data_IF_243662234758
#
_entry.id   IF_243662234758
#
_cell.length_a   1.000
_cell.length_b   1.000
_cell.length_c   1.000
_cell.angle_alpha   90.00
_cell.angle_beta   90.00
_cell.angle_gamma   90.00
#
_symmetry.space_group_name_H-M   'P 1'
#
loop_
_entity.id
_entity.type
_entity.pdbx_description
1 polymer ?
#
# COMPACT_ATOMS: atom_id res chain seq x y z
N UNK A 1 -5.33 -35.46 -19.27
CA UNK A 1 -4.77 -36.20 -20.59
C UNK A 1 -6.05 -37.08 -20.51
N UNK A 2 -5.85 -38.15 -21.75
CA UNK A 2 -6.99 -39.07 -22.06
C UNK A 2 -6.18 -40.41 -22.00
N UNK A 3 -5.60 -41.16 -20.54
CA UNK A 3 -4.61 -41.91 -20.42
C UNK A 3 -5.54 -43.68 -20.94
N UNK A 4 -4.88 -44.30 -21.86
CA UNK A 4 -5.32 -45.71 -21.94
C UNK A 4 -3.90 -46.11 -21.25
N UNK A 5 -4.30 -47.07 -20.65
CA UNK A 5 -3.92 -48.12 -19.57
C UNK A 5 -4.39 -49.01 -20.25
N UNK A 6 -3.66 -50.22 -20.39
CA UNK A 6 -4.28 -51.79 -20.70
C UNK A 6 -3.41 -52.37 -19.39
N UNK A 7 -4.54 -52.66 -18.46
CA UNK A 7 -4.57 -52.79 -16.72
C UNK A 7 -5.03 -54.41 -16.52
N UNK A 8 -4.42 -55.20 -16.12
CA UNK A 8 -4.80 -56.52 -15.65
C UNK A 8 -5.12 -56.09 -14.61
N UNK A 9 -6.56 -56.48 -13.70
CA UNK A 9 -7.00 -56.75 -12.16
C UNK A 9 -6.85 -58.02 -11.44
N UNK A 10 -5.76 -58.54 -12.39
CA UNK A 10 -5.21 -60.25 -11.72
C UNK A 10 -4.00 -59.98 -11.04
N UNK A 11 -3.11 -58.68 -11.46
CA UNK A 11 -1.73 -58.18 -11.25
C UNK A 11 -1.33 -57.19 -10.92
N UNK A 12 -1.76 -56.62 -9.49
CA UNK A 12 -1.60 -55.61 -9.11
C UNK A 12 -0.05 -55.46 -9.24
N UNK A 13 0.33 -53.87 -9.78
CA UNK A 13 1.87 -53.41 -9.68
C UNK A 13 1.75 -52.90 -8.13
N UNK A 14 3.45 -52.89 -7.78
CA UNK A 14 4.15 -52.09 -6.92
C UNK A 14 4.32 -51.02 -7.18
N UNK A 15 4.22 -50.02 -6.58
CA UNK A 15 4.81 -48.57 -6.96
C UNK A 15 5.30 -47.75 -5.23
N UNK A 16 6.35 -47.50 -6.21
CA UNK A 16 7.25 -46.94 -5.04
C UNK A 16 7.55 -45.32 -5.62
N UNK A 17 7.85 -44.06 -4.51
CA UNK A 17 7.73 -43.61 -4.89
C UNK A 17 9.57 -42.76 -3.90
N UNK A 18 10.41 -42.23 -4.11
CA UNK A 18 11.06 -42.00 -3.37
C UNK A 18 10.78 -40.25 -2.55
N UNK A 19 11.27 -40.23 -1.38
CA UNK A 19 10.61 -39.44 -0.02
C UNK A 19 11.78 -38.37 -0.30
N UNK A 20 12.80 -38.08 -1.52
CA UNK A 20 13.79 -37.22 -1.35
C UNK A 20 13.38 -35.97 -2.71
N UNK A 21 13.34 -34.66 -2.68
CA UNK A 21 13.40 -34.39 -3.71
C UNK A 21 14.45 -34.81 -4.98
N UNK A 22 13.67 -35.18 -5.97
CA UNK A 22 14.87 -35.12 -7.25
C UNK A 22 15.61 -33.85 -8.00
N UNK A 23 17.09 -33.63 -8.06
CA UNK A 23 17.69 -32.65 -8.44
C UNK A 23 17.37 -33.02 -10.21
N UNK A 24 17.00 -33.52 -10.81
CA UNK A 24 16.68 -33.31 -12.62
C UNK A 24 17.78 -33.85 -12.93
N UNK A 25 19.04 -34.40 -12.76
CA UNK A 25 20.14 -34.67 -13.08
C UNK A 25 20.74 -36.59 -12.35
N UNK A 26 20.19 -36.66 -11.52
CA UNK A 26 20.66 -38.04 -11.17
C UNK A 26 19.40 -39.45 -11.45
N UNK A 27 20.59 -40.24 -12.41
CA UNK A 27 20.06 -41.37 -12.81
C UNK A 27 20.24 -42.38 -13.18
N UNK A 28 20.95 -42.76 -11.38
CA UNK A 28 20.56 -43.68 -10.53
C UNK A 28 19.90 -44.56 -10.62
N UNK A 29 19.99 -45.66 -10.44
CA UNK A 29 18.40 -46.55 -10.13
C UNK A 29 18.39 -46.73 -8.85
N UNK A 30 16.71 -46.43 -8.86
CA UNK A 30 16.08 -46.46 -7.54
C UNK A 30 16.57 -47.49 -6.57
N UNK A 31 16.62 -47.52 -5.64
CA UNK A 31 16.59 -48.67 -4.21
C UNK A 31 15.11 -48.16 -3.85
N UNK A 32 14.50 -49.65 -4.13
CA UNK A 32 12.71 -49.73 -3.79
C UNK A 32 12.64 -50.37 -2.34
N UNK A 33 13.89 -51.20 -2.18
CA UNK A 33 13.61 -51.94 -0.97
C UNK A 33 13.58 -51.05 0.69
N UNK A 34 14.05 -50.17 0.55
CA UNK A 34 13.96 -48.96 1.60
C UNK A 34 12.63 -48.49 1.57
N UNK A 35 11.40 -48.53 0.39
CA UNK A 35 10.34 -47.72 0.59
C UNK A 35 9.65 -48.38 0.64
N UNK A 36 8.28 -47.33 0.97
CA UNK A 36 6.99 -48.06 1.14
C UNK A 36 6.36 -48.14 0.43
N UNK A 37 5.57 -49.25 -0.29
CA UNK A 37 5.08 -49.67 -1.77
C UNK A 37 3.53 -48.45 -1.18
N UNK A 38 2.90 -47.97 -2.08
CA UNK A 38 1.77 -46.88 -2.89
C UNK A 38 0.71 -47.86 -2.15
N UNK A 39 -0.47 -47.85 -1.59
CA UNK A 39 -1.67 -48.99 -2.19
C UNK A 39 -1.73 -48.12 -3.20
N UNK A 40 -2.30 -49.67 -4.10
CA UNK A 40 -2.88 -49.83 -5.50
C UNK A 40 -4.40 -50.64 -5.49
N UNK A 41 -5.28 -49.43 -6.10
CA UNK A 41 -6.24 -50.41 -5.87
C UNK A 41 -6.48 -51.32 -7.31
N UNK A 42 -8.00 -52.32 -6.85
CA UNK A 42 -8.37 -53.31 -8.09
C UNK A 42 -8.24 -52.81 -9.30
N UNK A 43 -8.26 -51.44 -9.48
CA UNK A 43 -8.70 -51.07 -10.97
C UNK A 43 -6.93 -50.42 -11.99
N UNK A 44 -5.86 -50.58 -10.54
CA UNK A 44 -4.55 -49.92 -11.12
C UNK A 44 -4.19 -48.51 -10.58
N UNK A 45 -5.14 -47.88 -10.19
CA UNK A 45 -5.22 -46.85 -9.55
C UNK A 45 -4.32 -46.68 -8.05
N UNK A 46 -3.09 -45.89 -8.14
CA UNK A 46 -2.55 -45.44 -7.00
C UNK A 46 -2.99 -44.20 -6.73
N UNK A 47 -2.97 -43.63 -5.65
CA UNK A 47 -3.44 -42.04 -5.03
C UNK A 47 -1.63 -41.83 -3.91
N UNK A 48 -0.78 -41.42 -4.80
CA UNK A 48 0.29 -40.60 -4.14
C UNK A 48 -0.06 -39.32 -3.25
N UNK A 49 0.02 -38.96 -2.12
CA UNK A 49 -0.59 -37.53 -1.22
C UNK A 49 0.93 -37.69 -0.36
N UNK A 50 1.09 -36.07 -0.60
CA UNK A 50 2.74 -35.61 0.11
C UNK A 50 2.19 -34.31 0.77
N UNK A 51 1.86 -34.10 1.58
CA UNK A 51 1.85 -32.78 2.67
C UNK A 51 3.25 -32.00 2.19
N UNK A 52 2.42 -30.41 2.16
CA UNK A 52 3.73 -29.49 1.65
C UNK A 52 3.91 -28.53 3.05
N UNK A 53 3.78 -29.45 3.95
CA UNK A 53 3.47 -28.84 5.50
C UNK A 53 4.86 -28.73 5.62
N UNK A 54 5.62 -27.50 5.92
CA UNK A 54 6.99 -27.74 6.27
C UNK A 54 7.96 -27.50 5.43
N UNK A 55 7.98 -28.02 3.66
CA UNK A 55 8.71 -27.75 2.85
C UNK A 55 9.20 -26.67 2.47
N UNK A 56 10.27 -26.60 2.25
CA UNK A 56 11.14 -24.77 1.89
C UNK A 56 10.68 -24.19 0.54
N UNK A 57 10.53 -22.87 -0.07
CA UNK A 57 9.93 -22.46 -0.74
C UNK A 57 10.57 -22.95 -2.26
N UNK A 58 9.91 -23.48 -3.32
CA UNK A 58 10.59 -23.90 -4.90
C UNK A 58 9.99 -24.77 -5.58
N UNK A 59 10.52 -25.19 -6.54
CA UNK A 59 9.86 -26.01 -7.28
C UNK A 59 10.38 -27.32 -6.36
N UNK A 60 9.70 -28.22 -6.94
CA UNK A 60 9.70 -29.97 -6.28
C UNK A 60 9.34 -30.81 -7.24
N UNK A 61 10.07 -31.71 -7.55
CA UNK A 61 9.56 -33.13 -8.79
C UNK A 61 10.04 -34.18 -7.56
N UNK A 62 9.56 -35.66 -8.23
CA UNK A 62 9.37 -36.92 -7.09
C UNK A 62 10.00 -37.97 -8.49
N UNK A 63 10.88 -38.92 -7.98
CA UNK A 63 11.01 -39.97 -8.73
C UNK A 63 10.23 -41.78 -8.24
N UNK A 64 10.20 -42.24 -8.71
CA UNK A 64 9.81 -43.23 -8.06
C UNK A 64 9.73 -44.55 -9.87
N UNK A 65 9.26 -45.77 -9.28
CA UNK A 65 9.19 -47.11 -9.93
C UNK A 65 8.29 -47.71 -9.56
N UNK A 66 7.49 -48.33 -11.13
CA UNK A 66 6.43 -49.13 -10.74
C UNK A 66 7.01 -50.32 -11.61
N UNK A 67 7.36 -51.23 -10.79
CA UNK A 67 7.02 -52.84 -10.59
C UNK A 67 5.66 -53.64 -11.15
N UNK A 68 5.94 -54.30 -12.19
CA UNK A 68 4.96 -55.72 -12.86
C UNK A 68 5.38 -56.51 -13.47
N UNK A 69 3.99 -57.54 -13.16
CA UNK A 69 4.33 -58.82 -13.60
C UNK A 69 4.36 -58.83 -15.13
N UNK A 70 5.37 -59.10 -16.21
CA UNK A 70 5.27 -59.17 -17.43
C UNK A 70 4.51 -60.68 -17.76
N UNK A 71 3.61 -60.80 -18.75
CA UNK A 71 3.12 -61.89 -19.69
C UNK A 71 4.13 -63.13 -19.02
N UNK A 72 5.54 -63.07 -19.24
CA UNK A 72 6.30 -64.15 -19.23
C UNK A 72 6.43 -64.81 -17.47
N UNK A 73 5.59 -63.92 -16.49
CA UNK A 73 5.73 -64.01 -15.16
C UNK A 73 6.70 -63.13 -14.66
N UNK A 74 7.53 -62.96 -15.31
CA UNK A 74 8.84 -62.20 -14.65
C UNK A 74 8.83 -60.82 -13.83
N UNK A 75 9.62 -60.12 -12.84
CA UNK A 75 9.12 -58.56 -12.50
C UNK A 75 9.69 -58.25 -13.65
N UNK A 76 9.18 -56.54 -14.19
CA UNK A 76 9.48 -55.80 -14.82
C UNK A 76 10.00 -54.33 -14.04
N UNK A 77 10.52 -53.60 -13.78
CA UNK A 77 10.51 -51.94 -13.91
C UNK A 77 10.41 -51.25 -14.57
N UNK A 78 9.56 -49.82 -14.01
CA UNK A 78 9.40 -48.74 -15.00
C UNK A 78 9.62 -46.91 -14.23
N UNK A 79 10.99 -46.66 -13.86
CA UNK A 79 10.59 -45.34 -14.12
C UNK A 79 9.97 -44.32 -14.60
N UNK A 80 9.40 -43.66 -13.62
CA UNK A 80 8.87 -42.58 -13.72
C UNK A 80 9.11 -41.58 -12.84
N UNK A 81 9.14 -39.76 -13.18
CA UNK A 81 8.74 -39.18 -12.53
C UNK A 81 7.10 -37.97 -12.45
N UNK A 82 6.99 -37.31 -11.15
CA UNK A 82 5.98 -36.42 -11.06
C UNK A 82 6.03 -35.29 -11.71
N UNK A 83 5.09 -34.73 -12.23
CA UNK A 83 4.78 -33.38 -12.43
C UNK A 83 5.72 -32.50 -12.11
N UNK A 84 5.84 -31.56 -11.90
CA UNK A 84 6.58 -30.43 -11.18
C UNK A 84 6.06 -29.59 -10.74
N UNK A 85 5.61 -29.72 -9.38
CA UNK A 85 5.02 -28.67 -8.56
C UNK A 85 5.67 -27.45 -7.58
N UNK A 86 5.11 -26.18 -7.49
CA UNK A 86 5.63 -25.61 -6.63
C UNK A 86 4.80 -25.20 -5.37
N UNK A 87 5.78 -25.10 -4.11
CA UNK A 87 5.54 -24.64 -2.90
C UNK A 87 5.93 -22.65 -2.73
N UNK A 88 4.73 -22.09 -2.53
CA UNK A 88 4.96 -20.87 -2.21
C UNK A 88 4.66 -20.77 -1.44
N UNK A 89 4.50 -19.54 -0.56
CA UNK A 89 4.04 -18.73 0.45
C UNK A 89 2.48 -18.60 0.86
N UNK A 90 1.97 -18.79 2.12
CA UNK A 90 0.93 -18.25 1.44
C UNK A 90 -0.03 -16.80 1.57
N UNK A 91 -0.42 -16.32 0.73
CA UNK A 91 -0.71 -14.99 0.37
C UNK A 91 -1.71 -14.37 1.06
N UNK A 92 -1.49 -14.50 2.53
CA UNK A 92 -2.20 -13.40 3.10
C UNK A 92 -2.59 -11.83 2.48
N UNK A 93 -3.63 -10.75 2.14
CA UNK A 93 -3.45 -10.18 1.98
C UNK A 93 -4.39 -9.16 2.74
N UNK A 94 -4.13 -8.37 3.64
CA UNK A 94 -5.14 -7.60 4.69
C UNK A 94 -4.80 -6.27 4.11
N UNK A 95 -6.23 -5.73 3.90
CA UNK A 95 -5.80 -4.24 3.26
C UNK A 95 -7.29 -3.42 4.09
N UNK A 96 -6.54 -2.21 4.40
CA UNK A 96 -7.97 -1.46 5.50
C UNK A 96 -8.38 -0.63 4.43
N UNK A 97 -9.67 -1.23 3.96
CA UNK A 97 -11.15 -0.51 3.07
C UNK A 97 -11.03 0.64 3.68
N UNK A 98 -10.62 1.51 4.63
CA UNK A 98 -11.17 3.23 5.11
C UNK A 98 -10.26 3.60 4.74
N UNK A 99 -8.32 3.16 4.50
CA UNK A 99 -7.79 3.83 4.19
C UNK A 99 -7.06 3.97 2.64
N UNK A 100 -8.12 3.57 1.79
CA UNK A 100 -7.86 3.49 -0.20
C UNK A 100 -8.34 4.95 -0.50
N UNK A 101 -7.18 6.07 0.28
CA UNK A 101 -6.90 7.15 -0.45
C UNK A 101 -5.72 7.68 -0.67
N UNK A 102 -5.81 8.63 -1.79
CA UNK A 102 -4.52 9.58 -2.44
C UNK A 102 -4.95 10.77 -2.19
N UNK A 103 -4.45 11.44 -1.51
CA UNK A 103 -4.37 12.95 -1.35
C UNK A 103 -3.15 14.01 -2.46
N UNK A 104 -4.37 14.62 -3.12
CA UNK A 104 -3.74 15.82 -3.84
C UNK A 104 -3.19 16.53 -3.15
N UNK A 105 -1.70 17.19 -4.16
CA UNK A 105 -0.50 18.06 -4.08
C UNK A 105 0.94 16.91 -3.41
N UNK A 106 0.75 15.96 -3.15
CA UNK A 106 2.21 15.18 -2.74
C UNK A 106 1.72 13.92 -3.11
N UNK A 107 3.34 13.05 -3.24
CA UNK A 107 3.42 11.73 -3.81
C UNK A 107 2.83 10.66 -2.94
N UNK A 108 2.29 9.93 -3.22
CA UNK A 108 1.30 8.73 -2.98
C UNK A 108 2.02 7.24 -2.87
N UNK A 109 3.10 6.97 -2.10
CA UNK A 109 3.74 5.65 -2.44
C UNK A 109 3.04 4.25 -1.95
N UNK A 110 2.64 3.39 -3.41
CA UNK A 110 2.12 2.32 -3.16
C UNK A 110 2.98 1.29 -3.75
N UNK A 111 2.74 -0.17 -3.02
CA UNK A 111 3.26 -1.46 -3.39
C UNK A 111 2.28 -2.04 -3.84
N UNK A 112 1.90 -2.63 -5.17
CA UNK A 112 1.43 -3.50 -6.02
C UNK A 112 2.12 -4.35 -6.29
N UNK A 113 1.54 -5.61 -6.05
CA UNK A 113 2.08 -6.84 -6.33
C UNK A 113 0.65 -8.00 -6.87
N UNK A 114 0.78 -9.13 -7.61
CA UNK A 114 0.13 -9.78 -8.28
C UNK A 114 0.58 -11.07 -8.16
N UNK A 115 -0.28 -12.06 -6.78
CA UNK A 115 0.10 -13.50 -6.30
C UNK A 115 0.08 -14.36 -7.86
N UNK A 116 1.65 -15.15 -8.47
CA UNK A 116 2.03 -15.70 -9.59
C UNK A 116 2.57 -15.04 -10.52
N UNK A 117 2.88 -13.25 -10.28
CA UNK A 117 3.28 -12.95 -11.29
C UNK A 117 4.36 -12.28 -10.34
N UNK A 118 5.51 -11.84 -11.39
CA UNK A 118 6.85 -11.58 -10.97
C UNK A 118 6.44 -9.60 -11.28
N UNK A 119 6.98 -8.76 -10.10
CA UNK A 119 6.71 -7.29 -10.34
C UNK A 119 7.13 -6.85 -11.64
N UNK A 120 8.04 -7.24 -12.50
CA UNK A 120 9.05 -6.67 -14.09
C UNK A 120 7.65 -7.20 -14.98
N UNK A 121 6.80 -8.03 -14.46
CA UNK A 121 5.98 -8.90 -15.19
C UNK A 121 3.99 -7.74 -15.21
N UNK A 122 4.27 -7.16 -14.69
CA UNK A 122 2.87 -6.78 -14.18
C UNK A 122 2.92 -4.58 -14.99
N UNK A 123 2.18 -4.03 -15.11
CA UNK A 123 1.98 -2.95 -15.28
C UNK A 123 1.00 -2.22 -14.38
N UNK A 124 0.61 -1.31 -13.90
CA UNK A 124 -0.28 -0.83 -13.38
C UNK A 124 -0.33 0.76 -13.87
N UNK A 125 -1.93 0.97 -14.18
CA UNK A 125 -2.65 2.13 -14.95
C UNK A 125 -3.14 2.57 -13.84
N UNK A 126 -3.70 4.04 -13.94
CA UNK A 126 -4.54 4.47 -13.06
C UNK A 126 -5.51 5.55 -13.99
N UNK A 127 -6.79 5.49 -13.44
CA UNK A 127 -7.82 6.40 -14.22
C UNK A 127 -7.78 8.02 -13.60
N UNK A 128 -8.66 8.77 -13.99
CA UNK A 128 -9.27 10.17 -13.83
C UNK A 128 -7.99 11.04 -14.34
N UNK A 129 -7.34 10.68 -14.86
CA UNK A 129 -6.58 12.17 -15.53
C UNK A 129 -5.11 11.86 -14.68
N UNK A 130 -5.00 10.56 -13.45
CA UNK A 130 -4.06 11.06 -12.19
C UNK A 130 -2.80 10.11 -12.73
N UNK A 131 -1.22 10.64 -12.41
CA UNK A 131 -0.02 10.18 -12.86
C UNK A 131 0.10 8.63 -12.07
N UNK A 132 0.67 7.85 -12.20
CA UNK A 132 1.28 6.63 -11.74
C UNK A 132 2.32 6.41 -12.11
N UNK A 133 3.80 5.83 -11.87
CA UNK A 133 4.85 6.10 -11.86
C UNK A 133 5.97 5.02 -10.99
N UNK A 134 6.35 3.91 -11.54
CA UNK A 134 6.94 2.76 -11.45
C UNK A 134 8.26 3.51 -10.84
N UNK A 135 8.67 2.97 -9.54
CA UNK A 135 10.11 3.37 -8.94
C UNK A 135 11.61 2.16 -9.12
N UNK A 136 12.47 2.76 -9.14
CA UNK A 136 13.69 1.41 -9.30
C UNK A 136 13.83 0.17 -8.22
N UNK A 137 12.91 0.23 -6.99
CA UNK A 137 12.45 -0.61 -5.54
C UNK A 137 11.68 -1.16 -6.31
N UNK A 138 10.78 -1.37 -7.47
CA UNK A 138 9.56 -1.54 -7.91
C UNK A 138 8.19 -1.21 -7.34
N UNK A 139 8.63 -0.72 -6.40
CA UNK A 139 6.89 0.58 -5.34
C UNK A 139 6.63 1.49 -6.86
N UNK A 140 5.55 2.31 -6.58
CA UNK A 140 4.79 3.07 -7.22
C UNK A 140 4.51 3.89 -6.55
N UNK A 141 4.47 5.22 -7.09
CA UNK A 141 4.20 6.57 -6.94
C UNK A 141 3.20 7.14 -7.37
N UNK A 142 1.61 7.24 -7.10
CA UNK A 142 0.78 7.94 -7.57
C UNK A 142 0.81 9.91 -7.09
N UNK A 143 0.73 10.15 -8.42
CA UNK A 143 0.02 11.90 -8.08
C UNK A 143 -1.15 12.47 -8.64
N UNK A 144 -1.83 12.20 -7.92
CA UNK A 144 -3.35 13.09 -8.18
C UNK A 144 -2.85 14.24 -9.14
N UNK A 145 -4.22 14.32 -10.28
CA UNK A 145 -4.04 15.53 -10.72
C UNK A 145 -5.02 16.35 -9.63
N UNK A 146 -3.93 17.99 -10.22
CA UNK A 146 -5.00 18.79 -9.80
C UNK A 146 -5.82 19.35 -9.80
N UNK A 147 -7.09 19.64 -8.53
CA UNK A 147 -7.97 19.96 -8.85
C UNK A 147 -8.60 21.07 -7.71
N UNK A 148 -9.43 22.14 -7.69
CA UNK A 148 -10.15 23.23 -6.99
C UNK A 148 -11.01 22.46 -5.77
N UNK A 149 -11.31 20.94 -6.22
CA UNK A 149 -12.50 20.42 -5.64
C UNK A 149 -12.85 19.78 -4.41
N UNK A 150 -12.97 20.29 -3.33
CA UNK A 150 -13.20 19.71 -2.25
C UNK A 150 -13.98 18.45 -2.12
N UNK A 151 -14.55 18.35 -3.36
CA UNK A 151 -15.35 16.93 -3.56
C UNK A 151 -14.78 15.69 -3.59
N UNK A 152 -14.56 14.28 -2.97
CA UNK A 152 -14.09 13.22 -3.61
C UNK A 152 -14.06 13.16 -4.59
N UNK A 153 -13.34 12.65 -5.14
CA UNK A 153 -12.99 11.74 -6.55
C UNK A 153 -12.61 10.38 -6.71
N UNK A 154 -13.10 9.65 -7.64
CA UNK A 154 -12.62 8.22 -7.30
C UNK A 154 -11.27 7.94 -8.65
N UNK A 155 -10.24 7.07 -8.56
CA UNK A 155 -9.27 6.63 -9.07
C UNK A 155 -9.39 5.30 -8.77
N UNK A 156 -9.42 4.56 -10.15
CA UNK A 156 -8.98 2.78 -10.39
C UNK A 156 -7.64 2.90 -10.68
N UNK A 157 -6.64 1.68 -9.79
CA UNK A 157 -5.62 1.29 -10.31
C UNK A 157 -5.94 0.14 -10.55
N UNK A 158 -5.49 -0.10 -12.49
CA UNK A 158 -5.78 -1.00 -13.15
C UNK A 158 -4.25 -1.76 -13.23
N UNK A 159 -4.63 -3.03 -13.02
CA UNK A 159 -2.69 -3.69 -13.15
C UNK A 159 -3.31 -4.53 -14.09
N UNK A 160 -2.25 -4.99 -15.59
CA UNK A 160 -2.55 -5.78 -16.75
C UNK A 160 -1.02 -6.45 -16.19
N UNK A 161 -0.85 -7.59 -16.63
CA UNK A 161 0.24 -8.79 -16.46
C UNK A 161 0.59 -8.94 -18.16
N UNK A 162 2.11 -9.79 -18.01
CA UNK A 162 2.16 -10.60 -19.54
C UNK A 162 2.32 -12.04 -19.71
N UNK A 163 1.86 -12.56 -20.20
CA UNK A 163 1.72 -14.03 -20.00
C UNK A 163 2.75 -14.40 -20.81
N UNK A 164 3.15 -16.09 -20.62
CA UNK A 164 4.03 -16.50 -20.89
C UNK A 164 3.72 -16.60 -22.55
N UNK A 165 2.91 -16.87 -23.30
CA UNK A 165 2.63 -16.64 -24.73
C UNK A 165 2.85 -15.29 -25.00
N UNK A 166 3.13 -14.52 -24.43
CA UNK A 166 3.28 -12.84 -24.78
C UNK A 166 2.16 -12.06 -25.08
N UNK A 167 0.66 -12.31 -24.59
CA UNK A 167 -0.62 -11.92 -24.62
C UNK A 167 -0.59 -10.92 -23.32
N UNK A 168 -1.29 -9.81 -23.18
CA UNK A 168 -1.38 -9.46 -21.88
C UNK A 168 -3.05 -9.46 -21.40
N UNK A 169 -2.78 -9.56 -20.12
CA UNK A 169 -4.16 -9.82 -19.42
C UNK A 169 -4.63 -8.82 -18.48
N UNK A 170 -5.68 -8.84 -17.92
CA UNK A 170 -6.21 -7.48 -16.91
C UNK A 170 -6.32 -8.54 -15.68
N UNK A 171 -5.52 -8.24 -14.80
CA UNK A 171 -5.15 -8.93 -13.50
C UNK A 171 -6.08 -8.64 -12.41
N UNK A 172 -6.25 -7.13 -12.37
CA UNK A 172 -7.36 -6.43 -11.49
C UNK A 172 -7.52 -5.21 -11.39
N UNK A 173 -7.81 -4.65 -10.65
CA UNK A 173 -8.31 -3.48 -10.17
C UNK A 173 -8.87 -2.81 -9.05
N UNK A 174 -8.57 -2.05 -8.48
CA UNK A 174 -8.80 -1.62 -6.97
C UNK A 174 -8.94 -0.32 -7.02
N UNK A 175 -10.04 0.14 -6.48
CA UNK A 175 -10.86 1.71 -6.45
C UNK A 175 -10.14 2.32 -5.27
N UNK A 176 -9.46 3.37 -5.17
CA UNK A 176 -9.24 4.75 -4.41
C UNK A 176 -9.68 5.77 -4.44
N UNK A 177 -10.02 6.55 -3.37
CA UNK A 177 -10.71 7.33 -3.51
C UNK A 177 -9.52 9.16 -3.17
N UNK A 178 -10.14 10.17 -3.70
CA UNK A 178 -8.88 11.06 -4.33
C UNK A 178 -9.61 12.21 -3.39
N UNK A 179 -8.73 12.85 -2.39
CA UNK A 179 -9.10 14.01 -1.63
C UNK A 179 -7.97 15.08 -1.90
N UNK A 180 -8.14 16.14 -1.44
CA UNK A 180 -7.79 17.11 -1.35
C UNK A 180 -6.84 17.06 0.61
N UNK A 181 -5.70 17.68 0.81
CA UNK A 181 -5.46 18.07 1.83
C UNK A 181 -6.38 18.58 2.66
N UNK A 182 -6.70 17.51 4.35
CA UNK A 182 -7.62 18.34 5.68
C UNK A 182 -6.95 19.99 5.51
N UNK A 183 -7.74 20.79 6.05
CA UNK A 183 -7.72 22.15 6.57
C UNK A 183 -6.49 22.08 7.14
N UNK A 184 -5.51 23.16 7.45
CA UNK A 184 -4.78 23.46 8.53
C UNK A 184 -5.69 24.23 9.72
N UNK A 185 -4.91 24.42 10.86
CA UNK A 185 -5.64 25.26 11.80
C UNK A 185 -4.43 26.22 12.30
N UNK A 186 -4.72 27.41 12.65
CA UNK A 186 -4.05 29.10 12.57
C UNK A 186 -3.42 28.82 13.58
N UNK A 187 -2.08 28.60 14.19
CA UNK A 187 -1.45 28.78 15.58
C UNK A 187 -0.67 30.11 15.48
N UNK A 188 -1.03 30.88 17.01
CA UNK A 188 -0.55 31.92 17.13
C UNK A 188 0.67 31.98 18.35
N UNK A 189 1.99 31.79 18.84
CA UNK A 189 2.58 31.68 20.13
C UNK A 189 1.98 30.54 20.87
N UNK A 190 2.18 29.48 20.17
CA UNK A 190 1.28 27.96 20.55
C UNK A 190 -0.28 27.86 21.05
N UNK A 191 -0.91 28.81 20.79
CA UNK A 191 -2.37 29.05 20.78
C UNK A 191 -3.06 28.70 19.82
N UNK A 192 -3.94 27.76 19.69
CA UNK A 192 -4.60 27.60 18.58
C UNK A 192 -6.05 28.07 19.07
N UNK A 193 -6.73 28.01 17.89
CA UNK A 193 -8.52 28.35 17.77
C UNK A 193 -9.53 27.88 18.93
N UNK A 194 -8.74 26.28 19.43
CA UNK A 194 -9.39 25.87 20.90
C UNK A 194 -8.62 26.92 22.13
N UNK A 195 -7.54 27.25 22.15
CA UNK A 195 -6.85 27.99 23.08
C UNK A 195 -7.21 29.77 23.13
N UNK A 196 -8.69 29.71 23.76
CA UNK A 196 -9.31 31.12 23.49
C UNK A 196 -8.93 32.51 23.91
N UNK A 197 -7.34 32.09 24.97
CA UNK A 197 -6.92 32.88 26.04
C UNK A 197 -5.35 33.15 25.66
N UNK A 198 -4.70 34.77 25.62
CA UNK A 198 -3.18 34.01 25.34
C UNK A 198 -3.02 35.14 26.24
N UNK A 199 -1.27 34.81 27.35
CA UNK A 199 -0.93 35.83 28.06
C UNK A 199 -0.13 37.08 27.43
N UNK A 200 0.23 38.16 28.03
CA UNK A 200 1.15 39.08 27.19
C UNK A 200 2.02 38.91 27.18
N UNK A 201 3.05 38.35 27.68
CA UNK A 201 4.23 37.59 27.66
C UNK A 201 4.40 36.58 25.83
N UNK A 202 3.19 36.02 25.97
CA UNK A 202 3.04 35.25 24.72
C UNK A 202 2.54 36.04 23.51
N UNK A 203 2.44 37.61 23.47
CA UNK A 203 2.25 38.13 22.78
C UNK A 203 3.15 39.05 22.86
N UNK A 204 3.79 39.31 23.48
CA UNK A 204 5.26 40.16 23.55
C UNK A 204 6.48 38.85 22.81
N UNK A 205 6.39 37.98 22.68
CA UNK A 205 7.35 37.01 22.03
C UNK A 205 6.99 37.76 20.09
N UNK A 206 6.06 37.73 19.99
CA UNK A 206 5.61 38.73 18.36
C UNK A 206 6.80 37.43 17.98
N UNK A 207 5.70 35.99 17.63
CA UNK A 207 5.80 34.71 16.67
C UNK A 207 4.87 34.57 15.80
N UNK A 208 5.92 34.43 14.26
CA UNK A 208 5.17 34.19 13.29
C UNK A 208 3.52 33.16 13.27
N UNK A 209 2.67 33.92 12.75
CA UNK A 209 1.43 33.32 12.44
C UNK A 209 1.80 31.82 11.61
N UNK A 210 1.70 30.63 11.99
CA UNK A 210 1.88 29.51 11.53
C UNK A 210 0.12 28.82 11.43
N UNK A 211 0.71 27.43 10.44
CA UNK A 211 -0.82 26.98 10.03
C UNK A 211 -0.23 25.32 9.69
N UNK A 212 -0.81 24.65 10.95
CA UNK A 212 -0.57 23.51 11.56
C UNK A 212 -1.66 22.40 11.18
N UNK A 213 -1.04 21.08 10.26
CA UNK A 213 -2.54 19.80 10.36
C UNK A 213 -1.87 18.96 11.13
N UNK A 214 -2.92 19.20 12.52
CA UNK A 214 -2.35 17.96 13.70
C UNK A 214 -3.12 16.75 13.37
N UNK A 215 -2.80 15.66 13.33
CA UNK A 215 -3.02 13.89 13.18
C UNK A 215 -3.22 13.50 12.04
N UNK A 216 -2.16 14.26 11.13
CA UNK A 216 -2.30 14.09 10.15
C UNK A 216 -1.14 12.79 9.26
N UNK A 217 -1.18 11.80 8.80
CA UNK A 217 -0.26 10.66 8.51
C UNK A 217 1.22 11.08 8.02
N UNK A 218 1.30 12.41 7.25
CA UNK A 218 2.62 13.19 6.47
C UNK A 218 2.96 13.93 7.05
N UNK A 219 4.14 14.31 6.99
CA UNK A 219 4.53 15.62 7.35
C UNK A 219 4.27 16.91 6.24
N UNK A 220 3.30 17.82 6.43
CA UNK A 220 3.38 18.49 5.27
C UNK A 220 3.32 19.97 6.17
N UNK A 221 4.56 20.78 5.24
CA UNK A 221 5.13 22.24 6.00
C UNK A 221 4.16 23.00 4.86
N UNK A 222 3.43 23.97 5.59
CA UNK A 222 2.70 25.18 5.40
C UNK A 222 2.96 26.63 6.26
N UNK A 223 2.65 27.80 5.03
CA UNK A 223 3.20 28.73 5.81
C UNK A 223 2.07 30.01 4.95
N UNK A 224 1.55 30.87 6.08
CA UNK A 224 0.74 31.46 5.93
C UNK A 224 1.38 32.73 4.44
N UNK A 225 0.70 32.97 3.67
CA UNK A 225 1.51 34.55 2.92
C UNK A 225 0.88 35.44 2.74
N UNK A 226 -0.02 35.87 3.67
CA UNK A 226 -1.06 36.75 4.28
C UNK A 226 -2.05 36.51 5.11
N UNK A 227 -2.11 38.03 6.49
CA UNK A 227 -3.20 37.76 7.23
C UNK A 227 -3.53 39.07 7.27
N UNK A 228 -4.91 39.52 8.07
CA UNK A 228 -5.27 40.78 8.52
C UNK A 228 -5.36 40.58 10.50
N UNK A 229 -4.53 41.59 11.19
CA UNK A 229 -4.74 41.60 12.60
C UNK A 229 -5.87 42.81 12.54
N UNK A 230 -7.42 41.93 13.55
CA UNK A 230 -7.71 43.14 14.10
C UNK A 230 -8.22 42.75 15.72
N UNK A 231 -7.77 44.01 15.96
CA UNK A 231 -7.57 44.29 17.81
C UNK A 231 -8.56 45.37 18.04
N UNK A 232 -9.61 44.87 19.47
CA UNK A 232 -10.32 45.75 19.99
C UNK A 232 -9.46 46.11 21.50
N UNK A 233 -9.15 47.61 21.56
CA UNK A 233 -8.63 47.77 23.05
C UNK A 233 -9.34 49.31 22.80
N UNK A 234 -9.66 49.72 24.62
CA UNK A 234 -10.76 50.37 25.13
C UNK A 234 -11.83 50.61 23.77
N UNK A 235 -12.48 49.80 23.24
CA UNK A 235 -13.84 49.84 22.32
C UNK A 235 -13.20 50.66 21.21
N UNK A 236 -12.06 51.10 20.92
CA UNK A 236 -12.21 50.92 19.32
C UNK A 236 -11.30 49.82 18.59
N UNK A 237 -11.79 49.54 17.24
CA UNK A 237 -11.62 48.82 16.38
C UNK A 237 -9.90 49.10 15.38
N UNK A 238 -8.65 48.38 15.38
CA UNK A 238 -8.19 48.75 14.45
C UNK A 238 -7.53 47.59 13.54
N UNK A 239 -7.59 47.38 12.30
CA UNK A 239 -7.29 46.55 11.32
C UNK A 239 -6.21 46.84 10.46
N UNK A 240 -5.56 45.80 10.55
CA UNK A 240 -3.88 46.07 10.07
C UNK A 240 -4.19 44.91 9.33
N UNK A 241 -3.17 45.13 7.95
CA UNK A 241 -2.81 43.72 6.87
C UNK A 241 -1.15 43.52 6.70
N UNK A 242 -0.68 42.07 7.31
CA UNK A 242 0.33 41.29 6.56
C UNK A 242 0.60 40.82 5.31
N UNK A 243 1.66 41.23 4.74
CA UNK A 243 1.62 40.13 3.41
C UNK A 243 3.15 39.14 3.52
N UNK A 244 2.26 38.44 4.34
CA UNK A 244 3.58 37.16 4.97
C UNK A 244 3.24 36.67 6.22
N UNK A 245 3.37 35.76 6.79
CA UNK A 245 3.46 35.06 7.80
C UNK A 245 3.90 36.58 9.33
N UNK A 246 4.16 37.22 9.29
CA UNK A 246 5.58 37.85 10.68
C UNK A 246 4.40 39.40 10.65
N UNK A 247 4.67 39.34 11.95
CA UNK A 247 3.90 40.56 12.09
C UNK A 247 4.29 41.86 11.70
N UNK A 248 3.75 42.96 11.12
CA UNK A 248 4.57 44.33 11.20
C UNK A 248 4.63 44.78 12.04
N UNK A 249 5.39 45.76 11.86
CA UNK A 249 5.95 46.67 13.13
C UNK A 249 4.82 47.63 13.85
N UNK A 250 3.28 48.20 12.81
CA UNK A 250 2.58 48.65 13.16
C UNK A 250 1.61 47.67 14.07
N UNK A 251 1.66 46.40 13.63
CA UNK A 251 1.33 45.58 14.73
C UNK A 251 1.63 44.92 16.18
N UNK A 252 2.95 44.97 16.08
CA UNK A 252 3.86 45.20 17.45
C UNK A 252 3.36 46.30 18.22
N UNK A 253 3.59 47.21 17.75
CA UNK A 253 2.90 48.41 18.54
C UNK A 253 2.27 48.55 19.15
N UNK A 254 0.73 48.10 18.36
CA UNK A 254 -0.55 48.17 18.95
C UNK A 254 -0.85 46.96 19.89
N UNK A 255 -0.25 45.82 19.45
CA UNK A 255 -0.23 44.57 20.22
C UNK A 255 0.04 44.82 21.94
N UNK A 256 1.63 45.67 21.78
CA UNK A 256 2.35 46.19 23.45
C UNK A 256 1.29 46.65 24.06
N UNK A 257 0.00 47.45 23.55
CA UNK A 257 -0.75 48.28 24.51
C UNK A 257 -1.45 47.27 24.43
N UNK A 258 -2.04 46.09 23.96
CA UNK A 258 -3.07 45.40 24.43
C UNK A 258 -3.32 45.01 26.09
N UNK A 259 -4.03 44.69 26.39
CA UNK A 259 -4.60 44.55 27.95
C UNK A 259 -5.24 43.21 27.80
N UNK A 260 -5.54 43.01 29.25
CA UNK A 260 -6.05 42.17 29.73
C UNK A 260 -7.93 42.23 29.65
N UNK A 261 -8.51 41.23 28.63
CA UNK A 261 -9.54 41.33 28.25
C UNK A 261 -9.77 42.24 26.92
N UNK A 262 -8.71 42.39 26.48
CA UNK A 262 -8.44 42.84 24.81
C UNK A 262 -9.09 41.69 24.37
N UNK A 263 -9.68 41.83 22.70
CA UNK A 263 -9.68 40.76 21.80
C UNK A 263 -8.82 40.80 20.48
N UNK A 264 -8.47 39.80 20.03
CA UNK A 264 -7.37 40.21 19.18
C UNK A 264 -7.88 38.83 18.25
N UNK A 265 -7.75 39.27 16.70
CA UNK A 265 -8.22 38.32 15.83
C UNK A 265 -7.55 38.59 14.55
N UNK A 266 -6.76 37.22 14.14
CA UNK A 266 -6.58 36.65 13.12
C UNK A 266 -7.64 36.42 11.88
N UNK A 267 -7.98 37.21 10.72
CA UNK A 267 -8.63 36.97 9.81
C UNK A 267 -8.08 36.77 8.39
N UNK A 268 -8.81 36.12 7.95
CA UNK A 268 -7.80 35.78 5.72
C UNK A 268 -7.00 35.87 6.08
N UNK A 269 -6.31 34.97 6.99
CA UNK A 269 -5.24 33.85 7.20
C UNK A 269 -5.17 32.98 5.69
N UNK A 270 -4.63 33.47 4.58
CA UNK A 270 -3.84 32.74 3.42
C UNK A 270 -3.06 31.68 3.46
N UNK A 271 -3.26 30.47 3.46
CA UNK A 271 -2.25 29.25 3.43
C UNK A 271 -2.71 28.87 1.98
N UNK A 272 -1.26 29.04 1.32
CA UNK A 272 -1.11 27.91 0.39
C UNK A 272 -0.78 26.59 0.59
N UNK A 273 -1.62 25.44 -0.20
CA UNK A 273 -1.31 24.31 0.01
C UNK A 273 -0.79 23.44 -1.05
N UNK A 274 -0.12 22.49 -0.59
CA UNK A 274 0.68 21.94 -2.02
C UNK A 274 -0.20 21.68 -3.12
N UNK A 275 -1.33 21.13 -2.69
CA UNK A 275 -2.35 20.89 -3.96
C UNK A 275 -2.94 21.66 -4.74
N UNK A 276 -2.01 23.15 -4.80
CA UNK A 276 -2.44 24.80 -5.57
C UNK A 276 -3.41 24.82 -5.00
N UNK A 277 -4.44 24.52 -4.15
CA UNK A 277 -5.60 25.47 -3.24
C UNK A 277 -4.52 26.64 -2.27
N UNK A 278 -5.73 26.84 -1.60
CA UNK A 278 -5.54 28.27 -0.68
C UNK A 278 -6.70 27.83 0.32
N UNK A 279 -5.84 27.92 1.75
CA UNK A 279 -7.22 28.02 2.70
C UNK A 279 -7.24 29.30 3.37
N UNK A 280 -8.43 29.57 3.76
CA UNK A 280 -8.51 31.00 4.37
C UNK A 280 -8.99 30.59 5.77
N UNK A 281 -7.93 31.03 6.94
CA UNK A 281 -8.58 30.60 7.90
C UNK A 281 -8.57 31.68 8.91
N UNK A 282 -9.41 31.80 10.23
CA UNK A 282 -9.62 32.27 11.16
C UNK A 282 -9.25 32.10 12.03
N UNK A 283 -8.65 33.04 13.28
CA UNK A 283 -8.46 32.70 14.95
C UNK A 283 -8.94 34.17 15.80
N UNK A 284 -9.55 33.63 16.84
CA UNK A 284 -9.74 35.01 18.04
C UNK A 284 -9.43 34.17 19.09
N UNK A 285 -8.79 35.19 19.99
CA UNK A 285 -7.89 35.34 21.31
C UNK A 285 -8.38 36.83 21.69
N UNK A 286 -8.27 36.03 23.09
CA UNK A 286 -8.92 36.85 24.40
C UNK A 286 -7.43 37.42 25.02
N UNK A 287 -6.71 38.59 25.47
CA UNK A 287 -5.72 38.81 26.32
C UNK A 287 -6.41 38.37 27.85
N UNK A 288 -5.76 37.67 28.61
CA UNK A 288 -5.77 36.79 29.93
C UNK A 288 -5.70 37.40 30.76
#
# INVERSE_FOLDING_TARGET
EILLAAFDPTRIPEVYVQNEKWDGVDSSEIDYTTLEALPVSFDGSGLYSLSTKGMKLGQYQYRGVIRYQGPDGTMQSQDFTTPIFTVADPGLVVSPTAMNVFYRGMENPVKISVPGFSNDKITATISGGHKITRKADGSYIVVPKKSSSFKEAEAFISVTGKMPDGSTAQLGREKFRVRVLPNPEPEWAARRAQNKTISENDILAFAPIAAKLDDFLFDVKVSPKSFTLLIRNKGQWSELKSGNQQLTPDMKSILQKARRGDLIFFNDIVVPMPDGTERILNMKLKVG
#
